data_IF_059953991547
#
_entry.id   IF_059953991547
#
_cell.length_a   1.000
_cell.length_b   1.000
_cell.length_c   1.000
_cell.angle_alpha   90.00
_cell.angle_beta   90.00
_cell.angle_gamma   90.00
#
_symmetry.space_group_name_H-M   'P 1'
#
loop_
_entity.id
_entity.type
_entity.pdbx_description
1 polymer ?
#
# COMPACT_ATOMS: atom_id res chain seq x y z
N UNK A 1 2.79 -67.40 47.91
CA UNK A 1 1.17 -66.54 47.71
C UNK A 1 1.35 -65.32 46.76
N UNK A 2 1.92 -65.53 45.39
CA UNK A 2 1.06 -64.96 44.30
C UNK A 2 -0.14 -64.00 44.84
N UNK A 3 -0.74 -62.83 43.80
CA UNK A 3 0.19 -62.34 42.75
C UNK A 3 -0.24 -61.12 42.52
N UNK A 4 0.75 -60.01 42.18
CA UNK A 4 0.41 -58.66 41.76
C UNK A 4 -1.05 -58.29 40.63
N UNK A 5 -2.08 -57.56 40.74
CA UNK A 5 -2.39 -56.72 39.79
C UNK A 5 -2.40 -55.24 39.61
N UNK A 6 -1.74 -54.68 38.63
CA UNK A 6 -1.92 -53.44 38.13
C UNK A 6 -2.98 -53.09 37.41
N UNK A 7 -4.30 -52.13 37.47
CA UNK A 7 -4.84 -51.63 36.71
C UNK A 7 -4.46 -50.28 35.95
N UNK A 8 -3.88 -50.49 34.65
CA UNK A 8 -3.68 -49.29 33.55
C UNK A 8 -4.70 -48.45 33.33
N UNK A 9 -4.80 -47.40 32.90
CA UNK A 9 -5.32 -46.78 32.30
C UNK A 9 -4.71 -45.85 31.03
N UNK A 10 -4.38 -46.22 29.72
CA UNK A 10 -3.57 -45.09 29.23
C UNK A 10 -4.76 -44.58 28.93
N UNK A 11 -4.35 -43.24 28.32
CA UNK A 11 -4.67 -42.08 27.30
C UNK A 11 -3.90 -40.99 27.02
N UNK A 12 -3.17 -41.26 26.10
CA UNK A 12 -1.97 -40.19 25.80
C UNK A 12 -2.40 -39.00 25.16
N UNK A 13 -1.81 -37.83 25.13
CA UNK A 13 -1.55 -37.12 23.57
C UNK A 13 -0.74 -35.76 23.61
N UNK A 14 0.45 -35.94 23.17
CA UNK A 14 1.36 -35.57 23.05
C UNK A 14 1.46 -33.84 22.40
N UNK A 15 1.37 -32.97 22.32
CA UNK A 15 1.69 -31.64 22.08
C UNK A 15 1.78 -30.41 22.81
N UNK A 16 2.64 -29.60 22.69
CA UNK A 16 3.96 -29.39 21.91
C UNK A 16 4.76 -27.60 22.69
N UNK A 17 5.70 -28.14 22.79
CA UNK A 17 6.24 -26.75 23.35
C UNK A 17 6.58 -26.23 22.16
N UNK A 18 6.04 -24.77 22.04
CA UNK A 18 6.65 -23.74 21.02
C UNK A 18 5.68 -22.11 21.27
N UNK A 19 5.99 -21.41 22.70
CA UNK A 19 5.83 -20.18 22.77
C UNK A 19 7.04 -19.44 22.38
N UNK A 20 7.50 -19.64 21.30
CA UNK A 20 8.08 -18.36 20.50
C UNK A 20 7.79 -16.93 20.51
N UNK A 21 7.93 -16.44 21.18
CA UNK A 21 6.97 -14.65 21.60
C UNK A 21 7.73 -14.05 21.13
N UNK A 22 8.23 -13.38 19.65
CA UNK A 22 8.85 -12.29 19.23
C UNK A 22 9.96 -12.31 18.60
N UNK A 23 10.08 -12.58 17.41
CA UNK A 23 11.23 -12.42 16.27
C UNK A 23 10.80 -11.14 15.97
N UNK A 24 11.59 -9.87 15.65
CA UNK A 24 11.90 -8.72 15.19
C UNK A 24 11.66 -8.72 13.74
N UNK A 25 10.71 -8.64 13.73
CA UNK A 25 10.11 -8.28 12.31
C UNK A 25 8.27 -7.89 12.06
N UNK A 26 7.87 -6.25 12.50
CA UNK A 26 6.96 -6.38 12.54
C UNK A 26 6.49 -5.65 11.17
N UNK A 27 5.57 -6.58 10.55
CA UNK A 27 5.65 -6.58 9.15
C UNK A 27 4.74 -5.29 8.94
N UNK A 28 5.00 -4.13 9.19
CA UNK A 28 3.63 -2.99 8.90
C UNK A 28 4.24 -2.60 7.44
N UNK A 29 3.51 -3.36 6.71
CA UNK A 29 3.28 -2.73 5.14
C UNK A 29 4.21 -3.49 4.14
N UNK A 30 4.16 -4.66 4.00
CA UNK A 30 4.35 -5.08 2.49
C UNK A 30 4.00 -4.52 1.46
N UNK A 31 4.69 -4.48 0.29
CA UNK A 31 4.16 -4.28 -0.82
C UNK A 31 2.72 -3.83 -0.91
N UNK A 32 2.17 -5.50 -1.23
CA UNK A 32 0.96 -6.24 -1.22
C UNK A 32 0.12 -5.20 -0.62
N UNK A 33 0.37 -4.26 0.60
CA UNK A 33 -0.77 -3.27 1.23
C UNK A 33 -0.85 -2.02 0.08
N UNK A 34 -0.01 -1.64 -0.87
CA UNK A 34 -0.99 -0.83 -1.91
C UNK A 34 -1.85 -1.34 -2.35
N UNK A 35 -2.23 -2.61 -2.05
CA UNK A 35 -3.30 -2.20 -3.59
C UNK A 35 -2.58 -2.80 -4.87
N UNK A 36 -3.94 -2.86 -6.01
CA UNK A 36 -3.56 -3.01 -7.34
C UNK A 36 -3.90 -1.91 -7.96
N UNK A 37 -4.93 -1.38 -7.38
CA UNK A 37 -5.50 0.06 -8.27
C UNK A 37 -5.79 0.78 -7.07
N UNK A 38 -5.18 2.35 -7.46
CA UNK A 38 -5.82 3.30 -6.76
C UNK A 38 -6.87 4.52 -7.67
N UNK A 39 -8.13 4.82 -7.09
CA UNK A 39 -8.63 5.44 -7.71
C UNK A 39 -8.88 7.07 -7.26
N UNK A 40 -7.94 7.78 -7.73
CA UNK A 40 -7.18 9.17 -6.94
C UNK A 40 -8.41 10.25 -7.28
N UNK A 41 -8.14 11.47 -6.80
CA UNK A 41 -8.67 12.64 -6.84
C UNK A 41 -8.38 13.97 -6.57
N UNK A 42 -7.44 15.09 -7.39
CA UNK A 42 -6.99 16.13 -7.27
C UNK A 42 -7.60 16.65 -7.82
N UNK A 43 -8.06 18.40 -7.27
CA UNK A 43 -8.34 19.57 -8.15
C UNK A 43 -9.33 19.43 -9.33
N UNK A 44 -10.21 18.27 -9.45
CA UNK A 44 -11.26 18.16 -10.15
C UNK A 44 -10.51 17.30 -11.17
N UNK A 45 -9.66 16.73 -11.24
CA UNK A 45 -8.68 15.24 -11.80
C UNK A 45 -9.53 13.74 -11.09
N UNK A 46 -9.68 13.00 -12.05
CA UNK A 46 -9.93 11.90 -11.81
C UNK A 46 -8.94 11.21 -12.18
N UNK A 47 -7.99 10.05 -11.42
CA UNK A 47 -7.32 9.41 -11.31
C UNK A 47 -7.53 8.25 -11.48
N UNK A 48 -6.69 7.42 -12.39
CA UNK A 48 -6.91 5.41 -11.82
C UNK A 48 -5.36 5.40 -11.68
N UNK A 49 -4.69 4.97 -10.78
CA UNK A 49 -3.29 4.54 -10.63
C UNK A 49 -3.09 3.01 -10.70
N UNK A 50 -2.39 1.83 -11.83
CA UNK A 50 -2.45 0.67 -11.99
C UNK A 50 -0.89 0.10 -11.68
N UNK A 51 -0.94 -0.72 -10.76
CA UNK A 51 0.21 -1.11 -10.53
C UNK A 51 0.95 -1.96 -11.76
N UNK A 52 2.05 -1.98 -11.48
CA UNK A 52 3.03 -2.83 -12.96
C UNK A 52 3.87 -4.03 -11.91
N UNK A 53 3.40 -5.30 -12.20
CA UNK A 53 3.29 -6.23 -11.59
C UNK A 53 3.73 -6.14 -10.31
N UNK A 54 4.54 -7.07 -9.93
CA UNK A 54 4.85 -6.72 -7.63
C UNK A 54 5.31 -5.81 -7.44
N UNK A 55 5.82 -4.54 -8.44
CA UNK A 55 6.50 -3.76 -8.21
C UNK A 55 5.96 -2.21 -7.25
N UNK A 56 6.76 -1.19 -6.92
CA UNK A 56 6.03 -0.27 -6.27
C UNK A 56 5.74 0.75 -7.49
N UNK A 57 6.01 0.53 -8.61
CA UNK A 57 5.78 1.29 -9.68
C UNK A 57 3.90 1.13 -9.89
N UNK A 58 3.93 2.49 -10.46
CA UNK A 58 2.46 2.70 -11.34
C UNK A 58 2.49 3.09 -12.73
N UNK A 59 1.63 2.99 -13.31
CA UNK A 59 1.01 3.49 -14.51
C UNK A 59 -0.38 4.34 -14.19
N UNK A 60 -0.54 5.48 -13.87
CA UNK A 60 -1.32 6.74 -13.97
C UNK A 60 -1.99 7.22 -15.25
N UNK A 61 -3.37 7.30 -15.06
CA UNK A 61 -3.70 8.45 -15.76
C UNK A 61 -4.79 9.00 -15.24
N UNK A 62 -5.15 10.15 -15.44
CA UNK A 62 -6.10 11.08 -15.11
C UNK A 62 -6.93 11.74 -16.36
N UNK A 63 -8.46 12.26 -16.15
CA UNK A 63 -8.81 12.47 -16.62
C UNK A 63 -9.83 13.68 -15.98
N UNK A 64 -10.12 14.92 -16.73
CA UNK A 64 -10.45 16.23 -16.21
C UNK A 64 -11.91 16.72 -17.47
N UNK A 65 -12.51 16.40 -17.58
CA UNK A 65 -13.61 17.09 -18.88
C UNK A 65 -12.96 15.95 -20.14
N UNK A 66 -12.68 16.83 -21.29
CA UNK A 66 -11.50 16.60 -22.45
C UNK A 66 -10.16 16.28 -22.61
N UNK A 67 -9.99 16.77 -21.13
CA UNK A 67 -8.11 16.53 -21.06
C UNK A 67 -7.65 15.06 -20.26
N UNK A 68 -6.67 15.06 -20.85
CA UNK A 68 -5.99 13.45 -20.08
C UNK A 68 -4.74 13.96 -19.84
N UNK A 69 -3.97 13.09 -18.71
CA UNK A 69 -2.65 12.87 -18.32
C UNK A 69 -2.21 12.01 -17.56
N UNK A 70 -0.44 11.20 -18.72
CA UNK A 70 -0.55 9.84 -17.91
C UNK A 70 1.10 10.05 -17.41
N UNK A 71 1.58 9.32 -16.11
CA UNK A 71 2.24 9.53 -16.07
C UNK A 71 2.80 7.97 -15.16
N UNK A 72 3.99 8.08 -14.89
CA UNK A 72 4.48 6.67 -14.45
C UNK A 72 4.84 7.16 -12.76
N UNK A 73 4.35 6.45 -11.78
CA UNK A 73 4.71 6.54 -10.40
C UNK A 73 5.37 5.69 -9.74
N UNK A 74 6.29 6.37 -8.53
CA UNK A 74 7.08 5.43 -7.93
C UNK A 74 6.68 5.95 -6.38
N UNK A 75 6.01 4.46 -5.73
CA UNK A 75 5.34 4.63 -4.36
C UNK A 75 6.36 3.83 -3.13
N UNK A 76 6.24 4.66 -2.27
CA UNK A 76 6.45 3.77 -0.87
C UNK A 76 5.46 4.16 0.50
N UNK A 77 5.60 3.05 1.53
CA UNK A 77 5.10 3.59 2.46
C UNK A 77 5.78 3.26 3.48
N UNK A 78 5.80 4.02 4.72
CA UNK A 78 6.53 3.38 6.12
C UNK A 78 5.20 3.54 6.73
N UNK A 79 4.93 2.34 7.47
CA UNK A 79 3.68 2.89 8.53
C UNK A 79 2.57 3.36 8.13
N UNK A 80 1.85 4.26 8.13
CA UNK A 80 0.89 4.83 7.66
C UNK A 80 0.81 5.93 6.52
N UNK A 81 2.04 6.15 6.43
CA UNK A 81 2.80 7.29 5.87
C UNK A 81 2.98 6.94 4.21
N UNK A 82 2.27 7.82 3.02
CA UNK A 82 2.89 7.19 1.71
C UNK A 82 3.29 8.06 1.27
N UNK A 83 4.48 8.09 0.39
CA UNK A 83 5.20 9.22 -0.39
C UNK A 83 5.19 8.89 -1.63
N UNK A 84 5.03 9.74 -2.19
CA UNK A 84 5.01 9.19 -4.30
C UNK A 84 5.24 10.57 -5.20
N UNK A 85 6.44 9.76 -6.07
CA UNK A 85 7.28 10.50 -7.14
C UNK A 85 6.28 10.34 -8.28
N UNK A 86 5.99 11.47 -9.12
CA UNK A 86 5.12 11.61 -10.23
C UNK A 86 6.40 12.00 -11.81
N UNK A 87 6.05 11.09 -12.34
CA UNK A 87 6.55 12.07 -13.89
C UNK A 87 6.00 11.40 -14.88
N UNK A 88 5.56 12.70 -15.62
CA UNK A 88 4.82 12.64 -16.49
C UNK A 88 5.42 12.48 -18.16
N UNK A 89 4.47 11.30 -18.60
CA UNK A 89 4.51 10.41 -19.89
C UNK A 89 4.06 11.17 -20.97
N UNK A 90 2.55 11.94 -20.63
CA UNK A 90 1.86 12.45 -21.48
C UNK A 90 1.16 13.44 -21.35
N UNK A 91 0.68 14.49 -21.78
CA UNK A 91 -0.02 15.56 -21.74
C UNK A 91 0.97 16.92 -21.48
N UNK A 92 0.35 17.74 -21.30
CA UNK A 92 0.62 19.01 -20.96
C UNK A 92 2.22 19.39 -19.99
N UNK A 93 2.22 18.26 -18.91
CA UNK A 93 3.39 17.99 -18.32
C UNK A 93 4.43 17.26 -18.31
N UNK A 94 4.62 16.69 -19.41
CA UNK A 94 5.65 15.87 -19.91
C UNK A 94 7.10 16.10 -19.17
N UNK A 95 7.81 15.12 -18.90
CA UNK A 95 9.16 15.51 -18.39
C UNK A 95 9.44 16.24 -17.17
N UNK A 96 8.00 16.81 -16.71
CA UNK A 96 7.92 17.64 -15.00
C UNK A 96 7.20 16.35 -14.32
N UNK A 97 7.11 16.80 -13.21
CA UNK A 97 6.39 15.68 -12.08
C UNK A 97 5.98 16.80 -10.70
N UNK A 98 5.49 15.58 -9.43
CA UNK A 98 4.87 16.08 -8.70
C UNK A 98 5.60 15.48 -7.71
N UNK A 99 5.24 15.94 -6.54
CA UNK A 99 5.56 14.84 -4.91
C UNK A 99 4.29 14.95 -4.35
N UNK A 100 4.34 14.15 -3.79
CA UNK A 100 2.78 13.38 -3.31
C UNK A 100 2.93 12.71 -1.98
N UNK A 101 2.26 13.46 -0.43
CA UNK A 101 2.58 12.81 0.68
C UNK A 101 1.13 12.45 1.31
N UNK A 102 1.10 11.52 1.69
CA UNK A 102 -0.36 11.57 2.39
C UNK A 102 -0.48 10.35 3.32
N UNK A 103 -1.58 10.24 3.98
CA UNK A 103 -1.78 9.28 5.37
C UNK A 103 -3.31 8.56 5.12
N UNK A 104 -2.66 6.88 5.06
CA UNK A 104 -3.54 5.54 5.19
C UNK A 104 -4.42 5.70 6.79
N UNK A 105 -5.86 5.28 5.93
CA UNK A 105 -6.58 5.12 6.93
C UNK A 105 -7.94 3.95 6.79
N UNK A 106 -7.53 2.53 6.40
CA UNK A 106 -7.91 1.45 5.76
C UNK A 106 -7.39 1.67 4.09
N UNK A 107 -8.66 1.66 3.73
CA UNK A 107 -8.53 1.79 2.22
C UNK A 107 -8.33 3.83 1.29
N UNK A 108 -8.57 4.42 2.77
CA UNK A 108 -8.56 5.05 2.02
C UNK A 108 -7.25 6.53 2.58
N UNK A 109 -7.10 7.15 1.27
CA UNK A 109 -5.47 8.01 1.91
C UNK A 109 -6.14 9.23 1.20
N UNK A 110 -5.48 10.36 2.04
CA UNK A 110 -5.71 11.79 2.28
C UNK A 110 -4.27 12.32 2.11
N UNK A 111 -4.00 13.59 1.55
CA UNK A 111 -2.96 13.68 1.51
C UNK A 111 -2.72 15.35 0.67
N UNK A 112 -1.64 15.68 0.28
CA UNK A 112 -0.82 16.69 -0.14
C UNK A 112 0.05 16.76 -1.19
N UNK A 113 -0.05 16.83 -2.32
CA UNK A 113 0.81 17.35 -3.36
C UNK A 113 1.21 18.35 -3.80
N UNK A 114 2.26 18.56 -4.48
CA UNK A 114 2.98 19.72 -5.45
C UNK A 114 4.10 19.33 -6.69
N UNK A 115 3.89 20.37 -7.34
CA UNK A 115 4.46 19.84 -8.69
C UNK A 115 5.09 21.10 -9.34
N UNK A 116 6.01 20.38 -10.34
CA UNK A 116 7.28 21.45 -10.91
C UNK A 116 6.22 23.05 -11.37
N UNK A 117 5.46 22.72 -11.69
CA UNK A 117 4.57 23.98 -12.62
C UNK A 117 3.83 24.78 -11.38
N UNK A 118 3.49 23.97 -10.09
CA UNK A 118 2.79 24.65 -9.02
C UNK A 118 3.21 25.06 -8.53
N UNK A 119 3.57 25.81 -7.34
CA UNK A 119 3.66 26.26 -6.18
C UNK A 119 2.45 26.02 -5.07
N UNK A 120 3.01 25.49 -3.55
CA UNK A 120 2.63 25.20 -2.33
C UNK A 120 1.88 24.03 -2.53
N UNK A 121 1.59 23.51 -1.40
CA UNK A 121 0.95 21.85 -1.21
C UNK A 121 -0.80 21.83 -1.59
N UNK A 122 -0.92 21.10 -2.33
CA UNK A 122 -2.42 20.96 -2.83
C UNK A 122 -3.30 20.06 -2.30
N UNK A 123 -4.73 19.32 -1.94
CA UNK A 123 -4.91 18.70 -1.36
C UNK A 123 -5.35 17.47 -2.37
N UNK A 124 -4.98 16.20 -1.90
CA UNK A 124 -5.79 14.85 -2.78
C UNK A 124 -6.30 14.03 -2.10
N UNK A 125 -7.15 13.17 -2.64
CA UNK A 125 -7.93 11.99 -2.68
C UNK A 125 -7.01 10.42 -2.99
N UNK A 126 -7.09 9.46 -2.16
CA UNK A 126 -7.71 8.21 -3.14
C UNK A 126 -8.45 6.84 -2.33
N UNK A 127 -8.60 6.46 -3.17
CA UNK A 127 -8.94 5.04 -2.73
C UNK A 127 -8.76 3.68 -2.93
N UNK A 128 -8.47 2.58 -2.10
CA UNK A 128 -7.23 1.25 -2.66
C UNK A 128 -7.84 0.49 -3.03
N UNK A 129 -7.54 -0.26 -3.83
CA UNK A 129 -8.35 -1.31 -4.35
C UNK A 129 -7.49 -2.91 -4.66
#
# INVERSE_FOLDING_TARGET
MKKYVALSFALGVFASIEGALAMPNDPDQSPAALGTVWNETEAGWQGTWTRVGKTEKYKAVWTKGDREVRADLTMSITGDAVSIVRRDTFGSGVGKGCQYGGTIKGSNVTGQYSCDWAKGPKPWSANIR
#
